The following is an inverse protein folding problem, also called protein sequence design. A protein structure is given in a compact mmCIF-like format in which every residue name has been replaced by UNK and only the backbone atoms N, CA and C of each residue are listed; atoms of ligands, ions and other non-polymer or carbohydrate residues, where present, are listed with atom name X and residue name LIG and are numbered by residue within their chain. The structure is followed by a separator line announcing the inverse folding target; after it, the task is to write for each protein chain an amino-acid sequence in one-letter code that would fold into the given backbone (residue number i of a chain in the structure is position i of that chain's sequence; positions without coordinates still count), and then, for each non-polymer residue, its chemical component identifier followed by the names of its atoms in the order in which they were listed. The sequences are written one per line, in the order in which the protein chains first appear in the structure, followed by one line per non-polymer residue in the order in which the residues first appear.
data_IF_393646300255
#
_entry.id   IF_393646300255
#
_cell.length_a   1.000
_cell.length_b   1.000
_cell.length_c   1.000
_cell.angle_alpha   90.00
_cell.angle_beta   90.00
_cell.angle_gamma   90.00
#
_symmetry.space_group_name_H-M   'P 1'
#
loop_
_entity.id
_entity.type
_entity.pdbx_description
1 polymer ?
#
# COMPACT_ATOMS: atom_id res chain seq x y z
N UNK A 1 21.10 -0.77 -0.10
CA UNK A 1 19.42 -0.73 -0.18
C UNK A 1 19.48 0.07 -1.62
N UNK A 2 19.54 -1.24 -2.48
CA UNK A 2 18.69 -0.80 -4.08
C UNK A 2 17.34 -0.11 -4.39
N UNK A 3 17.05 0.87 -4.47
CA UNK A 3 15.82 1.79 -4.29
C UNK A 3 15.22 1.64 -5.50
N UNK A 4 14.06 0.41 -5.49
CA UNK A 4 13.76 0.11 -7.56
C UNK A 4 12.62 1.27 -6.97
N UNK A 5 12.98 2.02 -8.48
CA UNK A 5 12.06 3.16 -8.88
C UNK A 5 11.26 2.26 -9.87
N UNK A 6 9.33 2.38 -9.51
CA UNK A 6 8.94 1.82 -10.43
C UNK A 6 7.92 2.67 -10.69
N UNK A 7 7.24 3.24 -11.75
CA UNK A 7 5.83 4.52 -12.02
C UNK A 7 4.98 3.94 -11.67
N UNK A 8 4.20 5.07 -12.12
CA UNK A 8 3.08 4.39 -11.42
C UNK A 8 1.98 3.40 -13.07
N UNK A 9 2.69 3.35 -13.53
CA UNK A 9 1.94 2.77 -15.02
C UNK A 9 2.87 0.92 -14.84
N UNK A 10 4.02 0.97 -14.36
CA UNK A 10 4.97 -0.12 -14.22
C UNK A 10 3.88 -0.88 -13.26
N UNK A 11 4.13 0.03 -11.84
CA UNK A 11 3.08 -0.45 -10.99
C UNK A 11 1.52 -1.34 -11.23
N UNK A 12 0.50 -0.51 -11.85
CA UNK A 12 -0.92 -0.62 -12.45
C UNK A 12 -0.27 -2.09 -13.17
N UNK A 13 0.28 -2.14 -14.31
CA UNK A 13 0.59 -3.36 -14.75
C UNK A 13 1.27 -4.47 -14.24
N UNK A 14 2.02 -4.54 -13.17
CA UNK A 14 2.65 -5.85 -12.31
C UNK A 14 0.94 -5.92 -11.06
N UNK A 15 0.23 -5.04 -10.59
CA UNK A 15 -0.81 -5.06 -10.18
C UNK A 15 -2.09 -5.54 -10.78
N UNK A 16 -1.76 -6.88 -11.46
CA UNK A 16 -3.55 -7.14 -12.43
C UNK A 16 -4.33 -7.56 -11.33
N UNK A 17 -5.42 -7.70 -11.61
CA UNK A 17 -6.83 -8.23 -10.34
C UNK A 17 -6.63 -9.70 -9.87
N UNK A 18 -5.93 -10.35 -10.27
CA UNK A 18 -5.55 -11.77 -10.61
C UNK A 18 -4.39 -11.57 -9.24
N UNK A 19 -3.25 -11.15 -9.34
CA UNK A 19 -2.26 -10.94 -8.41
C UNK A 19 -2.68 -10.08 -7.21
N UNK A 20 -3.34 -9.02 -7.44
CA UNK A 20 -4.21 -8.52 -6.17
C UNK A 20 -4.99 -9.33 -5.25
N UNK A 21 -5.82 -10.19 -5.65
CA UNK A 21 -6.29 -11.13 -5.02
C UNK A 21 -5.27 -12.47 -4.59
N UNK A 22 -4.25 -12.62 -4.94
CA UNK A 22 -3.32 -13.54 -4.63
C UNK A 22 -2.88 -12.94 -3.72
N UNK A 23 -2.51 -11.86 -3.35
CA UNK A 23 -1.57 -11.15 -2.56
C UNK A 23 -2.92 -10.83 -1.50
N UNK A 24 -4.46 -10.72 -1.58
CA UNK A 24 -4.89 -10.66 -0.54
C UNK A 24 -5.08 -11.89 0.11
N UNK A 25 -5.04 -12.86 -0.41
CA UNK A 25 -5.14 -14.33 0.26
C UNK A 25 -3.73 -14.62 0.85
N UNK A 26 -2.75 -14.04 0.56
CA UNK A 26 -1.44 -14.43 1.17
C UNK A 26 -0.96 -13.73 2.23
N UNK A 27 -1.96 -12.05 2.54
CA UNK A 27 -2.34 -11.62 3.79
C UNK A 27 -3.08 -11.99 4.55
N UNK A 28 -3.74 -12.72 4.59
CA UNK A 28 -4.96 -13.90 5.64
C UNK A 28 -3.98 -14.62 6.29
N UNK A 29 -3.07 -15.26 5.53
CA UNK A 29 -2.03 -16.22 5.72
C UNK A 29 -1.14 -15.93 6.46
N UNK A 30 -0.45 -14.36 6.31
CA UNK A 30 0.53 -14.25 7.16
C UNK A 30 -0.08 -13.64 8.52
N UNK A 31 0.95 -14.41 9.57
CA UNK A 31 0.77 -13.87 10.99
C UNK A 31 0.82 -12.32 11.57
N UNK A 32 0.21 -11.44 10.29
CA UNK A 32 -0.08 -9.84 10.59
C UNK A 32 -0.90 -10.03 12.22
N UNK A 33 -0.50 -10.33 13.47
CA UNK A 33 -1.34 -9.55 14.70
C UNK A 33 -1.21 -8.36 14.93
N UNK A 34 -2.70 -7.83 14.15
CA UNK A 34 -2.58 -6.21 14.55
C UNK A 34 -2.35 -6.36 15.85
N UNK A 35 -2.04 -4.91 16.22
CA UNK A 35 -1.79 -4.74 17.48
C UNK A 35 -3.05 -4.12 18.43
N UNK A 36 -4.00 -4.90 19.26
CA UNK A 36 -5.50 -5.20 19.94
C UNK A 36 -5.74 -3.35 20.09
N UNK A 37 -4.77 -2.67 20.52
CA UNK A 37 -5.32 -1.04 20.35
C UNK A 37 -5.40 -0.68 19.14
N UNK A 38 -4.75 -1.01 18.15
CA UNK A 38 -4.93 -0.51 16.24
C UNK A 38 -6.26 -0.63 16.06
N UNK A 39 -7.05 0.28 15.80
CA UNK A 39 -8.67 0.11 15.01
C UNK A 39 -8.17 -0.22 13.54
N UNK A 40 -8.92 -0.77 12.93
CA UNK A 40 -8.71 -0.85 10.96
C UNK A 40 -8.94 0.63 10.57
N UNK A 41 -8.02 0.78 9.38
CA UNK A 41 -8.33 2.09 9.10
C UNK A 41 -9.22 2.11 8.34
N UNK A 42 -9.91 3.09 8.89
CA UNK A 42 -11.49 3.75 8.14
C UNK A 42 -10.91 4.40 6.84
N UNK A 43 -11.65 4.60 5.91
CA UNK A 43 -11.85 5.38 4.37
C UNK A 43 -11.53 7.17 5.00
N UNK A 44 -12.31 7.43 6.16
CA UNK A 44 -11.72 8.92 6.81
C UNK A 44 -10.68 8.86 7.06
N UNK A 45 -9.83 8.34 7.89
CA UNK A 45 -8.57 7.78 8.21
C UNK A 45 -7.71 8.12 7.50
N UNK A 46 -8.01 7.36 6.18
CA UNK A 46 -6.95 6.95 5.21
C UNK A 46 -6.80 8.80 4.71
N UNK A 47 -7.70 9.82 4.76
CA UNK A 47 -7.45 11.14 4.01
C UNK A 47 -6.59 11.74 4.94
N UNK A 48 -6.22 11.32 6.33
CA UNK A 48 -5.59 12.34 7.04
C UNK A 48 -4.65 11.80 7.00
N UNK A 49 -3.60 10.52 6.23
CA UNK A 49 -2.34 10.48 6.34
C UNK A 49 -2.02 11.22 5.35
N UNK A 50 -0.66 12.22 5.77
CA UNK A 50 -0.09 12.87 4.95
C UNK A 50 1.07 12.50 4.52
N UNK A 51 1.73 12.04 3.45
CA UNK A 51 2.60 11.89 2.92
C UNK A 51 3.91 12.72 3.53
N UNK A 52 5.03 12.14 4.81
CA UNK A 52 5.96 12.81 5.41
C UNK A 52 6.97 13.11 4.10
N UNK A 53 7.40 14.54 3.56
CA UNK A 53 7.94 15.12 2.54
C UNK A 53 7.00 14.37 1.52
N UNK A 54 6.20 15.32 1.27
CA UNK A 54 5.36 14.99 -0.60
C UNK A 54 6.76 15.50 -1.46
N UNK A 55 6.98 14.64 -2.42
CA UNK A 55 7.81 15.17 -3.60
C UNK A 55 7.02 16.09 -4.27
N UNK A 56 7.63 17.34 -4.33
CA UNK A 56 7.20 18.72 -5.34
C UNK A 56 7.12 17.83 -6.43
N UNK A 57 6.33 17.58 -7.31
CA UNK A 57 5.92 17.97 -8.19
C UNK A 57 6.21 18.90 -8.99
N UNK A 58 7.32 18.79 -9.87
CA UNK A 58 8.32 19.60 -10.60
C UNK A 58 7.09 19.72 -12.12
N UNK A 59 6.34 21.04 -12.10
CA UNK A 59 5.71 21.40 -13.24
C UNK A 59 6.52 21.48 -14.47
#
# INVERSE_FOLDING_TARGET
MAIVTMTSEEIDAYMTPERMKMEEDRAKDMPLVFDPDCPPLTDDDAKRFHRVKPRKSAI
#
